data_IF_740941643548
#
_entry.id   IF_740941643548
#
_cell.length_a   1.000
_cell.length_b   1.000
_cell.length_c   1.000
_cell.angle_alpha   90.00
_cell.angle_beta   90.00
_cell.angle_gamma   90.00
#
_symmetry.space_group_name_H-M   'P 1'
#
loop_
_entity.id
_entity.type
_entity.pdbx_description
1 polymer ?
#
# COMPACT_ATOMS: atom_id res chain seq x y z
N UNK A 1 -2.45 14.84 -8.54
CA UNK A 1 -1.48 15.55 -7.41
C UNK A 1 -0.26 14.70 -7.38
N UNK A 2 1.38 14.72 -7.49
CA UNK A 2 2.45 14.01 -7.44
C UNK A 2 2.59 14.19 -5.72
N UNK A 3 3.11 12.37 -6.20
CA UNK A 3 3.66 12.37 -4.78
C UNK A 3 5.02 12.26 -4.57
N UNK A 4 5.42 11.50 -5.51
CA UNK A 4 6.78 11.28 -5.54
C UNK A 4 6.92 11.42 -7.40
N UNK A 5 8.24 10.99 -7.57
CA UNK A 5 8.70 11.45 -8.91
C UNK A 5 7.68 10.12 -10.20
N UNK A 6 7.04 8.92 -9.67
CA UNK A 6 6.60 7.77 -10.27
C UNK A 6 5.27 7.73 -9.69
N UNK A 7 4.85 8.60 -8.81
CA UNK A 7 3.19 8.07 -8.15
C UNK A 7 2.58 9.35 -7.86
N UNK A 8 1.31 9.34 -8.39
CA UNK A 8 0.51 9.98 -8.39
C UNK A 8 -0.54 9.52 -7.42
N UNK A 9 -1.75 10.44 -6.72
CA UNK A 9 -2.54 10.58 -5.75
C UNK A 9 -3.66 9.41 -6.36
N UNK A 10 -4.18 9.61 -7.67
CA UNK A 10 -5.18 8.92 -7.70
C UNK A 10 -4.63 7.39 -7.83
N UNK A 11 -3.89 7.07 -8.20
CA UNK A 11 -3.10 5.58 -7.68
C UNK A 11 -3.64 4.85 -6.62
N UNK A 12 -3.69 5.96 -5.69
CA UNK A 12 -4.28 5.04 -4.26
C UNK A 12 -5.26 5.60 -3.91
N UNK A 13 -6.22 6.22 -4.39
CA UNK A 13 -7.20 6.76 -4.22
C UNK A 13 -8.10 5.52 -5.16
N UNK A 14 -8.18 5.22 -6.62
CA UNK A 14 -8.53 4.18 -7.13
C UNK A 14 -8.82 3.15 -6.61
N UNK A 15 -10.19 2.50 -7.00
CA UNK A 15 -11.02 1.43 -6.58
C UNK A 15 -12.06 0.87 -7.47
N UNK A 16 -11.67 0.09 -8.15
CA UNK A 16 -12.74 -0.47 -8.36
C UNK A 16 -14.07 -1.09 -7.60
N UNK A 17 -13.76 -1.90 -6.54
CA UNK A 17 -15.39 -1.62 -5.55
C UNK A 17 -15.77 -0.50 -5.16
N UNK A 18 -14.92 0.60 -4.84
CA UNK A 18 -15.81 2.02 -4.43
C UNK A 18 -16.50 2.53 -5.68
N UNK A 19 -15.99 2.73 -7.05
CA UNK A 19 -16.78 2.69 -8.20
C UNK A 19 -17.49 1.88 -8.71
N UNK A 20 -17.84 0.61 -8.30
CA UNK A 20 -18.97 -0.74 -8.29
C UNK A 20 -19.71 0.02 -7.23
N UNK A 21 -19.61 0.45 -6.10
CA UNK A 21 -20.39 0.38 -5.19
C UNK A 21 -21.16 2.34 -4.65
N UNK A 22 -20.52 2.88 -5.67
CA UNK A 22 -20.71 4.05 -5.59
C UNK A 22 -20.07 5.10 -4.40
N UNK A 23 -19.11 4.51 -3.97
CA UNK A 23 -18.55 5.25 -2.75
C UNK A 23 -17.32 6.37 -3.11
N UNK A 24 -17.23 7.48 -3.32
CA UNK A 24 -16.20 8.51 -2.85
C UNK A 24 -15.39 7.77 -2.04
N UNK A 25 -14.14 7.84 -3.04
CA UNK A 25 -12.66 6.96 -2.28
C UNK A 25 -12.06 8.05 -2.40
N UNK A 26 -11.42 9.57 -1.84
CA UNK A 26 -11.12 10.59 -1.21
C UNK A 26 -10.42 10.99 0.20
N UNK A 27 -9.17 11.05 0.08
CA UNK A 27 -8.55 11.65 0.96
C UNK A 27 -9.40 12.75 1.94
N UNK A 28 -9.60 12.51 3.01
CA UNK A 28 -10.57 13.34 3.70
C UNK A 28 -9.29 14.02 4.64
N UNK A 29 -7.71 13.87 4.70
CA UNK A 29 -7.71 15.16 5.23
C UNK A 29 -5.88 15.17 4.77
N UNK A 30 -5.16 16.44 5.63
CA UNK A 30 -4.10 16.36 4.50
C UNK A 30 -3.07 15.54 5.56
N UNK A 31 -3.15 15.06 6.12
CA UNK A 31 -2.12 13.95 6.81
C UNK A 31 -2.24 12.80 6.30
N UNK A 32 -3.50 12.43 5.60
CA UNK A 32 -3.69 10.84 4.66
C UNK A 32 -2.78 11.34 3.54
N UNK A 33 -2.86 12.26 3.06
CA UNK A 33 -2.09 12.48 1.82
C UNK A 33 -0.36 13.18 2.09
N UNK A 34 -0.38 13.65 3.37
CA UNK A 34 1.47 13.50 3.58
C UNK A 34 1.93 12.04 3.92
N UNK A 35 0.74 11.32 4.37
CA UNK A 35 1.56 9.98 4.74
C UNK A 35 1.75 9.16 3.65
N UNK A 36 0.52 9.13 2.27
CA UNK A 36 0.73 8.44 1.29
C UNK A 36 1.69 8.90 0.58
N UNK A 37 2.81 10.34 0.48
CA UNK A 37 3.50 10.90 -0.17
C UNK A 37 5.07 10.36 0.31
N UNK A 38 4.60 10.18 2.08
CA UNK A 38 6.01 9.77 2.81
C UNK A 38 6.16 7.91 2.45
N UNK A 39 5.09 7.49 2.97
CA UNK A 39 5.35 6.13 1.93
C UNK A 39 5.66 5.96 0.46
N UNK A 40 5.36 6.68 -0.12
CA UNK A 40 6.08 7.23 -1.79
C UNK A 40 7.70 6.96 -1.64
N UNK A 41 8.03 8.41 -0.94
CA UNK A 41 9.20 8.46 -1.06
C UNK A 41 10.24 7.40 0.07
N UNK A 42 9.67 6.91 0.79
CA UNK A 42 10.55 6.07 1.52
C UNK A 42 10.82 4.43 1.09
N UNK A 43 9.05 4.50 0.70
CA UNK A 43 9.15 2.55 0.26
C UNK A 43 8.97 2.61 -1.42
N UNK A 44 7.88 3.35 -1.70
CA UNK A 44 7.74 2.82 -3.30
C UNK A 44 8.31 3.27 -4.22
N UNK A 45 8.62 4.63 -4.25
CA UNK A 45 9.74 5.46 -5.00
C UNK A 45 11.46 4.42 -5.25
N UNK A 46 11.45 4.11 -4.19
CA UNK A 46 13.01 2.53 -4.03
C UNK A 46 12.24 1.61 -4.89
N UNK A 47 11.33 0.69 -4.40
CA UNK A 47 11.12 -0.34 -5.66
C UNK A 47 10.83 -0.01 -6.77
N UNK A 48 10.47 1.10 -7.43
CA UNK A 48 10.25 1.66 -8.25
C UNK A 48 11.23 2.19 -9.25
N UNK A 49 12.40 2.29 -8.45
CA UNK A 49 13.43 3.02 -9.37
C UNK A 49 14.55 1.19 -9.05
N UNK A 50 14.18 0.81 -8.42
CA UNK A 50 14.98 -0.36 -8.74
C UNK A 50 13.92 -1.57 -9.61
N UNK A 51 13.06 -1.58 -9.78
CA UNK A 51 12.42 -2.70 -10.60
C UNK A 51 11.96 -2.22 -11.66
N UNK A 52 11.70 -0.80 -12.12
CA UNK A 52 10.60 -0.35 -12.84
C UNK A 52 9.65 -0.53 -12.48
N UNK A 53 8.31 0.21 -13.39
CA UNK A 53 7.37 0.14 -13.10
C UNK A 53 6.38 -1.07 -12.04
N UNK A 54 5.90 -0.57 -10.90
CA UNK A 54 5.31 -1.09 -9.95
C UNK A 54 3.31 -0.53 -10.03
N UNK A 55 2.90 -1.79 -9.93
CA UNK A 55 1.46 -1.39 -9.46
C UNK A 55 0.71 -1.24 -8.63
N UNK A 56 0.18 -0.46 -8.14
CA UNK A 56 -0.69 -0.46 -6.46
C UNK A 56 -2.22 -0.42 -7.07
N UNK A 57 -2.62 -1.97 -5.68
CA UNK A 57 -3.87 -2.37 -6.04
C UNK A 57 -4.67 -1.93 -4.99
N UNK A 58 -4.11 -1.39 -3.84
CA UNK A 58 -4.39 -0.38 -2.79
C UNK A 58 -3.87 0.44 -2.24
N UNK A 59 -4.54 1.71 -2.14
CA UNK A 59 -3.65 2.44 -1.54
C UNK A 59 -4.53 2.84 -0.49
N UNK A 60 -5.12 4.05 -0.27
CA UNK A 60 -6.34 4.64 0.49
C UNK A 60 -7.28 4.42 0.09
N UNK A 61 -8.05 3.71 1.90
CA UNK A 61 -9.31 3.35 1.91
C UNK A 61 -10.12 4.25 2.60
N UNK A 62 -11.21 4.73 2.56
CA UNK A 62 -12.23 5.76 3.47
C UNK A 62 -13.08 4.85 4.08
N UNK A 63 -13.43 4.89 5.24
CA UNK A 63 -14.05 3.66 5.99
C UNK A 63 -15.02 2.68 5.56
N UNK A 64 -15.97 3.43 4.73
CA UNK A 64 -16.98 2.43 4.01
C UNK A 64 -16.40 1.89 3.31
N UNK A 65 -15.12 2.20 2.24
CA UNK A 65 -14.90 1.12 1.21
C UNK A 65 -13.98 -0.19 2.08
N UNK A 66 -13.30 0.29 3.55
CA UNK A 66 -12.49 -0.29 3.92
C UNK A 66 -13.31 -1.85 4.53
N UNK A 67 -14.85 -1.18 5.02
CA UNK A 67 -15.39 -2.02 5.99
C UNK A 67 -15.88 -3.21 4.57
N UNK A 68 -16.46 -2.12 3.43
CA UNK A 68 -17.03 -3.16 2.18
C UNK A 68 -15.85 -4.45 1.46
N UNK A 69 -14.97 -3.97 1.52
CA UNK A 69 -13.52 -4.81 1.06
C UNK A 69 -12.90 -5.68 2.34
N UNK A 70 -13.68 -5.62 3.67
CA UNK A 70 -13.41 -6.85 4.76
C UNK A 70 -11.71 -6.23 5.44
N UNK A 71 -11.60 -5.08 5.35
CA UNK A 71 -10.79 -4.70 6.30
C UNK A 71 -10.49 -4.69 7.69
N UNK A 72 -9.04 -4.49 8.16
CA UNK A 72 -9.27 -4.39 10.22
C UNK A 72 -10.14 -2.86 10.49
N UNK A 73 -10.64 -3.12 11.41
CA UNK A 73 -11.37 -1.68 11.57
C UNK A 73 -10.20 -0.97 12.19
N UNK A 74 -9.06 -0.62 12.19
CA UNK A 74 -8.00 0.07 12.25
C UNK A 74 -7.15 -0.01 11.44
N UNK A 75 -7.23 -0.29 10.22
CA UNK A 75 -6.43 -0.46 9.06
C UNK A 75 -5.93 0.60 8.68
N UNK A 76 -4.37 0.79 8.77
CA UNK A 76 -3.34 2.08 7.85
C UNK A 76 -3.74 2.06 6.45
N UNK A 77 -4.59 1.83 5.88
CA UNK A 77 -4.85 2.27 4.58
C UNK A 77 -5.94 3.11 4.63
N UNK A 78 -6.69 2.94 5.85
CA UNK A 78 -7.18 3.98 6.27
C UNK A 78 -6.92 5.54 6.65
N UNK A 79 -4.97 5.64 6.86
CA UNK A 79 -4.32 6.82 7.54
C UNK A 79 -4.01 7.33 6.45
N UNK A 80 -3.95 6.68 4.94
CA UNK A 80 -2.36 6.31 4.13
C UNK A 80 -1.50 5.87 4.40
N UNK A 81 -1.36 5.30 5.63
CA UNK A 81 0.43 4.33 5.49
C UNK A 81 0.55 3.06 5.00
N UNK A 82 -0.48 2.78 3.81
CA UNK A 82 -0.88 1.52 3.30
C UNK A 82 -0.81 1.40 1.84
N UNK A 83 0.32 0.76 1.72
CA UNK A 83 -0.30 -0.01 0.05
C UNK A 83 -0.06 -1.11 -0.45
N UNK A 84 -1.08 -1.72 -1.23
CA UNK A 84 -1.09 -3.67 -1.91
C UNK A 84 -0.48 -2.88 -3.15
N UNK A 85 0.76 -3.80 -3.32
CA UNK A 85 1.50 -4.25 -4.10
C UNK A 85 1.00 -5.36 -5.58
N UNK A 86 0.61 -4.70 -6.55
CA UNK A 86 0.28 -6.11 -7.67
C UNK A 86 1.62 -7.12 -7.69
N UNK A 87 1.53 -8.68 -7.95
CA UNK A 87 2.84 -9.20 -8.10
C UNK A 87 2.60 -9.68 -9.41
N UNK A 88 3.53 -9.81 -10.75
CA UNK A 88 3.45 -9.81 -11.84
C UNK A 88 3.49 -11.35 -11.82
N UNK A 89 4.27 -11.87 -10.93
CA UNK A 89 4.76 -13.62 -10.14
C UNK A 89 5.23 -13.79 -9.49
N UNK A 90 4.75 -14.92 -8.74
CA UNK A 90 5.91 -15.37 -7.19
C UNK A 90 6.87 -14.89 -7.37
N UNK A 91 7.75 -15.29 -8.45
CA UNK A 91 9.14 -14.59 -8.11
C UNK A 91 9.11 -13.40 -8.42
N UNK A 92 9.07 -12.97 -9.01
CA UNK A 92 9.01 -10.95 -8.99
C UNK A 92 8.80 -10.34 -7.86
N UNK A 93 7.34 -11.68 -7.08
CA UNK A 93 7.34 -10.86 -5.63
C UNK A 93 8.28 -11.21 -4.78
N UNK A 94 9.01 -12.27 -5.08
CA UNK A 94 9.84 -12.26 -4.01
C UNK A 94 11.09 -11.63 -4.01
N UNK A 95 11.14 -11.43 -5.48
CA UNK A 95 12.52 -10.25 -5.65
C UNK A 95 12.18 -8.40 -4.86
N UNK A 96 11.06 -8.33 -5.24
CA UNK A 96 10.23 -7.15 -4.55
C UNK A 96 10.60 -7.42 -3.18
N UNK A 97 10.22 -8.17 -2.35
CA UNK A 97 10.27 -8.76 -0.81
C UNK A 97 11.62 -8.30 -0.22
N UNK A 98 12.81 -8.94 -1.08
CA UNK A 98 13.61 -9.22 -0.55
C UNK A 98 14.66 -7.39 -0.46
N UNK A 99 14.16 -7.09 -1.38
CA UNK A 99 14.78 -5.78 -1.49
C UNK A 99 13.98 -4.73 -0.68
N UNK A 100 12.43 -4.81 -0.19
CA UNK A 100 11.54 -4.09 0.69
C UNK A 100 12.05 -4.39 1.40
N UNK A 101 13.02 -5.45 2.30
CA UNK A 101 13.67 -6.19 3.88
C UNK A 101 14.54 -4.95 3.99
N UNK A 102 15.38 -4.21 2.98
CA UNK A 102 16.44 -3.73 2.98
C UNK A 102 16.22 -2.21 3.50
N UNK A 103 14.94 -1.85 3.00
CA UNK A 103 14.87 -0.66 3.38
C UNK A 103 14.91 -0.22 4.83
N UNK A 104 15.15 1.23 4.79
CA UNK A 104 15.67 1.87 6.67
C UNK A 104 14.25 1.61 7.23
N UNK A 105 13.11 1.81 6.35
CA UNK A 105 11.75 2.45 7.39
C UNK A 105 10.35 1.53 6.65
N UNK A 106 9.93 0.97 7.54
CA UNK A 106 8.99 -0.27 7.13
C UNK A 106 8.20 -0.22 8.68
N UNK A 107 6.84 -0.32 8.46
CA UNK A 107 6.23 -0.59 9.49
C UNK A 107 5.64 -2.04 9.87
N UNK A 108 4.99 -2.36 8.24
CA UNK A 108 4.53 -3.50 8.06
C UNK A 108 5.02 -4.12 6.54
N UNK A 109 5.50 -5.51 6.16
CA UNK A 109 5.80 -5.99 5.12
C UNK A 109 5.18 -7.36 4.96
N UNK A 110 4.23 -7.42 4.37
CA UNK A 110 3.20 -8.86 4.58
C UNK A 110 3.11 -9.69 3.30
N UNK A 111 3.25 -10.73 2.99
CA UNK A 111 2.82 -11.01 1.59
C UNK A 111 1.73 -11.98 2.13
N UNK A 112 0.93 -11.66 1.13
CA UNK A 112 -0.60 -12.16 1.83
C UNK A 112 -1.19 -13.02 -0.15
N UNK A 113 -1.60 -14.19 0.62
CA UNK A 113 -2.57 -14.41 -0.29
C UNK A 113 -3.67 -15.32 -0.28
N UNK A 114 -4.72 -15.43 -1.17
CA UNK A 114 -5.78 -15.31 -1.12
C UNK A 114 -6.18 -16.48 -2.50
N UNK A 115 -6.42 -17.66 -2.08
CA UNK A 115 -6.66 -18.49 -3.56
C UNK A 115 -5.27 -18.83 -4.20
N UNK A 116 -4.84 -18.37 -5.64
CA UNK A 116 -4.13 -18.48 -6.07
C UNK A 116 -3.58 -17.03 -6.38
N UNK A 117 -4.26 -16.15 -5.92
CA UNK A 117 -3.58 -14.85 -6.16
C UNK A 117 -2.67 -14.28 -4.57
N UNK A 118 -1.52 -13.57 -5.15
CA UNK A 118 -0.48 -13.06 -3.95
C UNK A 118 -0.43 -11.44 -4.45
N UNK A 119 -0.27 -10.81 -3.30
CA UNK A 119 0.28 -9.53 -3.08
C UNK A 119 1.09 -9.39 -2.00
N UNK A 120 1.73 -8.03 -2.01
CA UNK A 120 2.43 -7.80 -0.58
C UNK A 120 2.09 -6.38 -0.53
N UNK A 121 1.67 -6.66 0.64
CA UNK A 121 0.77 -5.44 1.75
C UNK A 121 2.53 -4.54 2.43
N UNK A 122 2.54 -3.58 2.26
CA UNK A 122 3.27 -2.91 2.55
C UNK A 122 2.86 -1.18 3.65
N UNK A 123 3.75 -1.09 4.62
CA UNK A 123 2.99 0.40 5.15
C UNK A 123 4.18 0.58 5.95
N UNK A 124 4.82 1.92 5.98
CA UNK A 124 5.35 3.09 6.88
C UNK A 124 4.66 4.82 7.52
N UNK A 125 4.68 4.36 8.89
CA UNK A 125 4.40 5.69 9.47
C UNK A 125 5.55 6.96 9.69
N UNK A 126 4.55 8.09 8.90
CA UNK A 126 5.67 8.96 9.06
C UNK A 126 5.36 9.59 10.39
N UNK A 127 4.67 9.23 11.42
CA UNK A 127 5.02 9.44 12.55
C UNK A 127 4.17 8.62 13.43
N UNK A 128 5.74 8.40 14.47
CA UNK A 128 5.89 7.50 15.49
C UNK A 128 6.75 6.16 14.97
N UNK A 129 6.68 5.03 16.09
CA UNK A 129 7.61 4.14 15.70
C UNK A 129 7.05 3.68 14.72
N UNK A 130 7.79 2.74 13.89
CA UNK A 130 7.73 1.69 12.52
C UNK A 130 8.55 0.37 13.20
N UNK A 131 7.33 -0.48 13.33
CA UNK A 131 7.69 -2.02 14.32
C UNK A 131 8.29 -2.76 13.23
N UNK A 132 8.66 -2.73 12.20
CA UNK A 132 9.42 -3.25 10.74
C UNK A 132 8.68 -5.41 11.03
N UNK A 133 7.24 -5.36 11.89
CA UNK A 133 7.18 -6.51 11.40
C UNK A 133 6.90 -7.27 10.14
N UNK A 134 7.22 -8.38 9.96
CA UNK A 134 7.45 -9.16 8.76
C UNK A 134 6.14 -10.40 9.02
N UNK A 135 5.75 -10.43 8.16
CA UNK A 135 4.56 -11.97 8.06
C UNK A 135 3.81 -12.27 6.82
N UNK A 136 3.47 -13.47 7.31
CA UNK A 136 2.53 -13.85 5.81
C UNK A 136 1.00 -14.39 5.99
N UNK A 137 0.42 -14.10 5.29
CA UNK A 137 -0.81 -14.24 5.82
C UNK A 137 -1.74 -14.77 4.71
N UNK A 138 -2.47 -15.81 4.84
CA UNK A 138 -3.06 -16.73 3.83
C UNK A 138 -4.72 -16.56 4.43
N UNK A 139 -5.70 -15.90 3.39
CA UNK A 139 -7.11 -15.69 3.80
C UNK A 139 -7.83 -17.05 3.37
#
# INVERSE_FOLDING_TARGET
MQLSKNFCLSEFTRSDTAKRLGIENECSSVEQVLNLAYLCHMVLQPLRDKFGPIRITSGYRQPELNGAVGGASNSQHMRGEAADIYLPSVDKGLEYLAFLKTLPVLDQLIWERNGDICWIHVSAKRLGKNRRQLRSIVH
#
